data_IF_589731879197
#
_entry.id   IF_589731879197
#
_cell.length_a   1.000
_cell.length_b   1.000
_cell.length_c   1.000
_cell.angle_alpha   90.00
_cell.angle_beta   90.00
_cell.angle_gamma   90.00
#
_symmetry.space_group_name_H-M   'P 1'
#
loop_
_entity.id
_entity.type
_entity.pdbx_description
1 polymer ?
#
# COMPACT_ATOMS: atom_id res chain seq x y z
N UNK A 1 -18.40 -4.89 19.99
CA UNK A 1 -18.24 -3.64 18.72
C UNK A 1 -20.06 -3.15 19.13
N UNK A 2 -20.38 -2.15 18.36
CA UNK A 2 -21.99 -1.66 17.82
C UNK A 2 -22.49 -2.83 17.28
N UNK A 3 -24.24 -2.30 17.53
CA UNK A 3 -25.02 -3.47 16.14
C UNK A 3 -24.90 -3.15 14.94
N UNK A 4 -24.23 -1.73 14.90
CA UNK A 4 -23.94 -1.53 13.14
C UNK A 4 -22.43 -2.13 12.87
N UNK A 5 -21.17 -2.16 13.65
CA UNK A 5 -20.18 -2.58 13.30
C UNK A 5 -20.39 -4.23 12.97
N UNK A 6 -21.12 -5.02 13.81
CA UNK A 6 -21.70 -6.59 13.26
C UNK A 6 -22.32 -6.37 12.12
N UNK A 7 -23.47 -5.55 11.87
CA UNK A 7 -24.21 -5.68 10.75
C UNK A 7 -22.85 -5.29 9.13
N UNK A 8 -22.19 -3.90 9.70
CA UNK A 8 -20.67 -4.35 8.52
C UNK A 8 -20.00 -5.54 8.30
N UNK A 9 -19.58 -6.27 9.16
CA UNK A 9 -18.89 -7.86 9.48
C UNK A 9 -19.67 -8.42 8.46
N UNK A 10 -21.08 -8.61 9.12
CA UNK A 10 -21.66 -9.89 8.09
C UNK A 10 -21.87 -9.27 6.97
N UNK A 11 -21.84 -8.38 6.50
CA UNK A 11 -22.60 -7.43 5.14
C UNK A 11 -21.43 -7.94 4.16
N UNK A 12 -19.91 -7.48 4.80
CA UNK A 12 -18.50 -7.87 4.52
C UNK A 12 -18.02 -9.52 4.06
N UNK A 13 -18.53 -10.25 5.18
CA UNK A 13 -17.99 -11.62 4.89
C UNK A 13 -19.76 -12.29 4.19
N UNK A 14 -20.41 -11.99 3.49
CA UNK A 14 -21.66 -12.55 2.88
C UNK A 14 -21.19 -11.66 1.48
N UNK A 15 -20.48 -10.62 1.30
CA UNK A 15 -20.18 -10.39 -0.26
C UNK A 15 -19.61 -11.41 -1.39
N UNK A 16 -19.18 -12.49 -1.12
CA UNK A 16 -18.73 -13.79 -2.12
C UNK A 16 -20.74 -14.50 -2.43
N UNK A 17 -21.19 -14.06 -1.75
CA UNK A 17 -22.64 -14.42 -2.28
C UNK A 17 -23.46 -13.56 -3.00
N UNK A 18 -22.99 -12.35 -3.32
CA UNK A 18 -23.76 -11.26 -4.19
C UNK A 18 -23.06 -11.41 -5.56
N UNK A 19 -23.19 -12.81 -6.48
CA UNK A 19 -22.81 -12.90 -7.21
C UNK A 19 -22.76 -12.00 -8.60
N UNK A 20 -23.79 -11.79 -9.06
CA UNK A 20 -23.59 -10.46 -9.68
C UNK A 20 -23.15 -8.94 -9.70
N UNK A 21 -23.07 -8.78 -8.22
CA UNK A 21 -22.12 -7.78 -8.03
C UNK A 21 -20.46 -7.93 -7.56
N UNK A 22 -20.53 -9.02 -7.81
CA UNK A 22 -18.77 -9.53 -7.54
C UNK A 22 -18.53 -9.59 -9.37
N UNK A 23 -19.65 -10.03 -10.18
CA UNK A 23 -19.04 -10.19 -11.55
C UNK A 23 -18.89 -9.15 -12.19
N UNK A 24 -19.83 -7.92 -11.57
CA UNK A 24 -19.83 -6.28 -12.21
C UNK A 24 -18.60 -5.68 -11.86
N UNK A 25 -18.16 -6.05 -10.31
CA UNK A 25 -16.73 -5.45 -10.34
C UNK A 25 -15.82 -6.15 -11.10
N UNK A 26 -15.52 -7.43 -11.50
CA UNK A 26 -14.65 -8.01 -12.01
C UNK A 26 -14.24 -7.65 -13.38
N UNK A 27 -15.95 -7.13 -14.01
CA UNK A 27 -16.21 -6.69 -15.40
C UNK A 27 -15.58 -5.22 -15.17
N UNK A 28 -16.04 -4.37 -14.36
CA UNK A 28 -15.57 -2.69 -14.16
C UNK A 28 -13.82 -3.04 -14.09
N UNK A 29 -13.27 -4.19 -13.51
CA UNK A 29 -11.70 -3.89 -13.28
C UNK A 29 -11.24 -4.23 -14.27
N UNK A 30 -11.77 -5.23 -15.01
CA UNK A 30 -11.00 -5.59 -16.49
C UNK A 30 -11.36 -4.38 -17.88
N UNK A 31 -12.44 -3.96 -17.79
CA UNK A 31 -12.86 -2.83 -18.83
C UNK A 31 -11.93 -1.11 -17.91
N UNK A 32 -11.80 -1.05 -17.16
CA UNK A 32 -11.27 0.36 -16.50
C UNK A 32 -9.53 0.53 -16.78
N UNK A 33 -9.14 -0.98 -16.58
CA UNK A 33 -7.60 -0.92 -16.73
C UNK A 33 -6.57 -0.35 -18.10
N UNK A 34 -7.42 -0.89 -19.57
CA UNK A 34 -6.72 0.08 -20.20
C UNK A 34 -6.97 1.09 -20.81
N UNK A 35 -8.31 1.80 -20.52
CA UNK A 35 -8.18 3.33 -20.32
C UNK A 35 -7.76 3.78 -19.39
N UNK A 36 -6.87 3.23 -18.58
CA UNK A 36 -5.56 4.02 -17.35
C UNK A 36 -6.58 4.32 -16.17
N UNK A 37 -7.93 4.18 -15.92
CA UNK A 37 -9.04 5.02 -14.85
C UNK A 37 -9.02 4.97 -13.53
N UNK A 38 -7.39 4.44 -13.40
CA UNK A 38 -6.57 4.93 -11.81
C UNK A 38 -5.81 5.84 -11.93
N UNK A 39 -5.15 6.51 -13.21
CA UNK A 39 -4.22 7.24 -13.33
C UNK A 39 -5.37 8.73 -13.40
N UNK A 40 -6.40 8.81 -13.46
CA UNK A 40 -7.07 9.85 -13.51
C UNK A 40 -7.41 10.73 -11.85
N UNK A 41 -6.61 10.21 -10.75
CA UNK A 41 -6.77 10.71 -9.59
C UNK A 41 -5.29 11.55 -9.29
N UNK A 42 -6.00 12.54 -7.76
CA UNK A 42 -5.03 12.74 -7.32
C UNK A 42 -5.16 13.21 -5.79
N UNK A 43 -3.77 13.37 -4.76
CA UNK A 43 -4.33 13.96 -3.62
C UNK A 43 -3.67 15.04 -3.31
N UNK A 44 -4.28 16.24 -3.00
CA UNK A 44 -3.09 17.15 -2.71
C UNK A 44 -2.52 17.98 -3.96
N UNK A 45 -3.57 17.60 -4.68
CA UNK A 45 -2.35 18.46 -6.35
C UNK A 45 -1.06 17.23 -6.57
N UNK A 46 -1.22 16.23 -5.77
CA UNK A 46 -0.10 15.54 -6.67
C UNK A 46 -0.88 14.60 -7.15
N UNK A 47 -0.55 13.63 -8.60
CA UNK A 47 -1.02 12.23 -9.10
C UNK A 47 -0.84 10.90 -8.56
N UNK A 48 -2.27 10.45 -8.20
CA UNK A 48 -2.43 9.20 -7.05
C UNK A 48 -2.54 8.21 -8.16
N UNK A 49 -1.78 6.88 -8.41
CA UNK A 49 -2.09 5.90 -9.37
C UNK A 49 -3.09 4.94 -8.75
N UNK A 50 -4.17 4.99 -8.26
CA UNK A 50 -4.71 4.21 -7.35
C UNK A 50 -6.03 4.14 -7.73
N UNK A 51 -6.58 2.82 -7.34
CA UNK A 51 -8.54 3.37 -7.28
C UNK A 51 -9.21 3.81 -6.34
N UNK A 52 -9.98 4.79 -6.00
CA UNK A 52 -10.81 5.29 -5.02
C UNK A 52 -11.03 4.56 -3.47
N UNK A 53 -10.88 3.29 -4.16
CA UNK A 53 -11.49 2.03 -2.79
C UNK A 53 -10.44 1.46 -2.25
N UNK A 54 -9.12 1.85 -3.18
CA UNK A 54 -7.87 1.19 -2.36
C UNK A 54 -7.35 2.22 -1.44
N UNK A 55 -7.46 3.57 -1.72
CA UNK A 55 -7.35 4.46 -0.82
C UNK A 55 -7.85 4.37 0.65
N UNK A 56 -9.56 4.64 0.30
CA UNK A 56 -9.80 4.45 1.59
C UNK A 56 -9.35 2.98 1.88
N UNK A 57 -9.13 1.77 1.73
CA UNK A 57 -8.20 0.52 2.26
C UNK A 57 -7.54 1.24 3.54
N UNK A 58 -6.35 2.02 2.53
CA UNK A 58 -5.36 2.31 3.19
C UNK A 58 -5.67 3.40 4.21
N UNK A 59 -6.47 4.23 4.11
CA UNK A 59 -6.73 5.30 5.14
C UNK A 59 -7.35 4.49 6.27
N UNK A 60 -8.19 3.84 6.18
CA UNK A 60 -8.43 3.02 7.56
C UNK A 60 -7.33 1.74 7.83
N UNK A 61 -6.59 1.37 7.26
CA UNK A 61 -5.53 0.63 7.69
C UNK A 61 -4.61 1.79 8.62
N UNK A 62 -4.39 2.72 7.90
CA UNK A 62 -3.29 3.73 8.77
C UNK A 62 -4.04 4.40 10.16
N UNK A 63 -5.48 4.20 9.78
CA UNK A 63 -6.12 4.86 10.66
C UNK A 63 -6.41 3.67 12.30
N UNK A 64 -6.41 2.55 11.89
CA UNK A 64 -6.30 1.61 13.26
C UNK A 64 -4.97 1.18 13.22
N UNK A 65 -4.16 1.14 12.47
CA UNK A 65 -2.86 0.92 13.01
C UNK A 65 -1.71 1.76 13.86
N UNK A 66 -1.88 3.19 13.23
CA UNK A 66 -1.41 4.23 13.64
C UNK A 66 -0.15 4.21 13.39
N UNK A 67 0.44 3.87 12.37
CA UNK A 67 2.20 3.27 12.39
C UNK A 67 2.90 4.82 12.36
N UNK A 68 4.22 4.44 12.79
CA UNK A 68 4.62 5.28 12.78
C UNK A 68 5.86 5.97 11.55
N UNK A 69 6.24 4.26 11.05
CA UNK A 69 6.34 4.57 9.90
C UNK A 69 6.02 3.97 8.99
N UNK A 70 5.64 4.21 7.79
CA UNK A 70 5.04 4.16 6.52
C UNK A 70 6.18 3.79 5.78
N UNK A 71 6.73 2.26 4.98
CA UNK A 71 7.74 2.28 4.21
C UNK A 71 6.92 2.22 2.85
N UNK A 72 7.79 2.61 1.47
CA UNK A 72 6.80 2.16 0.06
C UNK A 72 7.99 2.25 -0.96
N UNK A 73 7.58 0.83 -1.87
CA UNK A 73 8.69 0.80 -2.85
C UNK A 73 7.75 1.08 -3.90
N UNK A 74 8.32 2.15 -5.27
CA UNK A 74 7.62 3.04 -6.10
C UNK A 74 7.34 3.91 -5.56
N UNK A 75 7.87 4.99 -6.37
CA UNK A 75 7.42 6.68 -5.58
C UNK A 75 6.49 7.42 -6.84
N UNK A 76 7.15 6.79 -8.26
CA UNK A 76 6.43 7.18 -9.16
C UNK A 76 5.93 8.49 -9.48
N UNK A 77 5.00 9.68 -9.04
CA UNK A 77 4.48 10.68 -9.03
C UNK A 77 4.05 11.32 -7.49
N UNK A 78 4.78 10.34 -6.43
CA UNK A 78 4.67 10.95 -4.95
C UNK A 78 3.25 10.84 -4.30
N UNK A 79 1.86 10.68 -5.53
CA UNK A 79 0.83 10.89 -4.44
C UNK A 79 0.19 10.67 -3.75
N UNK A 80 0.75 9.10 -3.33
CA UNK A 80 0.67 7.91 -2.09
C UNK A 80 1.78 7.89 -1.35
N UNK A 81 3.06 8.61 -1.28
CA UNK A 81 3.92 8.95 -0.24
C UNK A 81 3.09 10.46 0.32
N UNK A 82 2.50 12.02 -0.21
CA UNK A 82 1.67 12.74 0.24
C UNK A 82 0.66 11.82 0.98
N UNK A 83 -0.60 11.16 0.14
CA UNK A 83 -1.07 10.58 1.04
C UNK A 83 -0.81 10.06 2.56
N UNK A 84 0.20 9.49 2.16
CA UNK A 84 0.71 8.66 3.77
C UNK A 84 0.94 9.40 4.55
N UNK A 85 1.42 10.43 4.12
CA UNK A 85 2.00 11.71 4.86
C UNK A 85 1.08 12.27 5.02
N UNK A 86 -0.15 12.83 4.67
CA UNK A 86 -1.10 13.50 5.51
C UNK A 86 -2.24 12.60 6.33
N UNK A 87 -1.96 11.18 5.92
CA UNK A 87 -3.12 10.76 6.76
C UNK A 87 -1.87 10.55 8.37
N UNK A 88 -0.70 10.44 8.31
CA UNK A 88 -0.08 10.46 9.51
C UNK A 88 0.26 12.08 10.02
N UNK A 89 -0.34 12.90 9.55
CA UNK A 89 -0.26 14.32 9.98
C UNK A 89 -1.72 14.25 10.76
N UNK A 90 -3.17 14.12 9.97
CA UNK A 90 -4.56 13.81 10.91
C UNK A 90 -4.12 13.00 11.90
N UNK A 91 -3.30 11.80 12.23
CA UNK A 91 -3.43 11.12 13.24
C UNK A 91 -2.82 11.88 14.54
N UNK A 92 -1.31 12.85 14.29
CA UNK A 92 -0.71 13.44 14.96
C UNK A 92 -1.67 14.73 15.38
N UNK A 93 -2.39 15.40 14.95
CA UNK A 93 -3.57 16.12 15.14
C UNK A 93 -4.42 15.64 16.25
N UNK A 94 -4.85 14.40 15.84
CA UNK A 94 -5.92 13.94 16.54
C UNK A 94 -5.14 13.52 18.46
N UNK A 95 -4.18 12.97 18.07
CA UNK A 95 -3.20 12.23 19.30
C UNK A 95 -2.90 13.93 20.40
N UNK A 96 -2.67 14.92 19.40
CA UNK A 96 -2.68 15.88 20.64
C UNK A 96 -3.83 16.94 20.86
N UNK A 97 -5.17 16.61 20.01
CA UNK A 97 -6.13 17.32 20.61
C UNK A 97 -6.44 16.22 21.82
N UNK A 98 -6.66 15.23 21.93
CA UNK A 98 -6.86 13.73 22.59
C UNK A 98 -5.96 14.35 24.31
N UNK A 99 -4.67 14.40 23.71
CA UNK A 99 -4.12 14.48 24.61
C UNK A 99 -3.41 16.11 25.56
N UNK A 100 -4.60 16.74 24.79
CA UNK A 100 -3.90 18.43 24.98
C UNK A 100 -3.18 18.62 25.15
N UNK A 101 -2.49 18.53 23.94
CA UNK A 101 -0.69 19.24 23.92
C UNK A 101 -1.06 19.90 22.39
N UNK A 102 0.08 20.89 22.65
CA UNK A 102 0.14 21.76 21.50
C UNK A 102 1.00 21.17 20.33
N UNK A 103 0.36 21.03 19.08
CA UNK A 103 1.12 20.09 18.10
C UNK A 103 1.93 21.29 17.29
N UNK A 104 3.28 20.81 16.84
CA UNK A 104 3.68 21.28 15.79
C UNK A 104 4.05 20.75 14.86
N UNK A 105 3.78 20.49 13.61
CA UNK A 105 3.37 20.00 12.29
C UNK A 105 5.22 20.16 11.85
N UNK A 106 6.21 20.85 12.02
CA UNK A 106 7.32 20.84 11.69
C UNK A 106 8.46 19.76 12.25
N UNK A 107 7.64 19.47 13.74
CA UNK A 107 8.21 18.06 14.68
C UNK A 107 7.38 16.81 14.56
N UNK A 108 7.21 16.18 13.24
CA UNK A 108 6.67 14.88 13.62
C UNK A 108 7.55 13.85 13.52
N UNK A 109 7.30 12.78 14.10
CA UNK A 109 8.12 11.97 14.72
C UNK A 109 7.54 10.44 13.08
N UNK A 110 6.42 10.83 12.65
CA UNK A 110 5.93 9.83 12.13
C UNK A 110 6.59 10.55 10.32
N UNK A 111 7.01 9.23 10.24
CA UNK A 111 7.62 9.16 8.42
C UNK A 111 6.95 8.47 7.80
N UNK A 112 6.99 8.63 6.51
CA UNK A 112 7.17 8.01 5.00
C UNK A 112 8.59 7.83 4.35
N UNK A 113 8.77 6.68 4.12
CA UNK A 113 9.97 6.61 3.37
C UNK A 113 9.75 5.64 2.04
N UNK A 114 9.62 6.43 1.04
CA UNK A 114 9.70 5.92 -0.24
C UNK A 114 11.06 5.58 -0.92
N UNK A 115 10.83 4.17 -1.61
CA UNK A 115 12.15 3.83 -2.54
C UNK A 115 11.85 3.70 -3.67
N UNK A 116 12.16 4.26 -4.74
CA UNK A 116 12.61 3.94 -6.48
C UNK A 116 13.40 4.12 -6.84
N UNK A 117 13.77 3.16 -8.09
CA UNK A 117 14.78 3.11 -9.08
C UNK A 117 15.18 4.35 -9.69
N UNK A 118 13.89 5.27 -10.10
CA UNK A 118 14.13 6.58 -10.73
C UNK A 118 13.51 7.62 -10.29
N UNK A 119 13.73 8.43 -9.46
CA UNK A 119 13.09 9.70 -9.19
C UNK A 119 12.94 11.15 -9.83
N UNK A 120 12.15 10.96 -10.69
CA UNK A 120 12.04 11.87 -11.92
C UNK A 120 12.38 13.31 -11.20
N UNK A 121 13.26 14.04 -11.37
CA UNK A 121 13.85 15.58 -10.74
C UNK A 121 12.19 16.67 -11.01
N UNK A 122 11.89 16.40 -11.76
CA UNK A 122 10.40 17.25 -11.21
C UNK A 122 9.96 16.81 -10.20
N UNK A 123 9.11 15.39 -10.65
CA UNK A 123 8.67 14.57 -8.98
C UNK A 123 9.34 14.98 -7.67
N UNK A 124 10.56 14.65 -7.49
CA UNK A 124 11.62 15.01 -6.81
C UNK A 124 10.92 16.67 -5.94
N UNK A 125 11.47 17.87 -7.18
CA UNK A 125 11.48 18.74 -6.74
C UNK A 125 9.94 19.04 -6.23
N UNK A 126 8.72 18.56 -6.77
CA UNK A 126 7.29 18.96 -6.71
C UNK A 126 6.83 17.88 -5.09
N UNK A 127 7.61 16.79 -4.67
CA UNK A 127 7.45 16.08 -3.30
C UNK A 127 8.40 17.12 -2.29
N UNK A 128 9.23 17.33 -3.14
CA UNK A 128 9.65 18.24 -1.81
C UNK A 128 9.66 19.54 -1.23
N UNK A 129 8.87 20.31 -1.97
CA UNK A 129 8.33 21.14 -1.94
C UNK A 129 6.73 21.08 -1.16
N UNK A 130 6.25 19.82 -1.37
CA UNK A 130 5.01 20.39 -0.93
C UNK A 130 4.79 20.21 0.33
N UNK A 131 3.47 20.82 1.26
CA UNK A 131 3.01 21.28 2.60
C UNK A 131 3.39 19.85 3.69
N UNK A 132 3.61 18.41 3.10
CA UNK A 132 3.97 17.43 3.81
C UNK A 132 5.15 16.68 3.41
N UNK A 133 5.89 17.30 2.72
CA UNK A 133 7.39 17.30 2.71
C UNK A 133 8.52 16.93 3.74
N UNK A 134 7.73 17.68 4.86
CA UNK A 134 8.85 17.32 6.28
C UNK A 134 8.72 15.93 6.97
N UNK A 135 7.77 15.24 6.75
CA UNK A 135 7.10 14.08 6.59
C UNK A 135 7.80 12.50 5.79
N UNK A 136 8.28 13.04 4.56
CA UNK A 136 8.64 12.50 3.45
C UNK A 136 10.23 12.24 3.46
N UNK A 137 10.59 11.12 3.23
CA UNK A 137 11.74 10.37 3.12
C UNK A 137 12.09 9.99 1.83
N UNK A 138 13.14 10.17 1.22
CA UNK A 138 13.29 9.23 -0.63
C UNK A 138 14.92 8.70 -0.54
N UNK A 139 14.47 7.36 -1.03
CA UNK A 139 15.71 6.84 -1.43
C UNK A 139 15.46 6.53 -2.74
N UNK A 140 16.72 6.99 -3.58
CA UNK A 140 16.62 6.28 -5.05
C UNK A 140 17.75 5.38 -5.41
N UNK A 141 17.51 4.31 -5.46
CA UNK A 141 17.83 2.72 -5.79
C UNK A 141 16.88 1.98 -5.98
N UNK A 142 17.09 0.38 -6.26
CA UNK A 142 16.69 -0.23 -6.59
C UNK A 142 16.40 -1.37 -5.11
N UNK A 143 14.62 -1.13 -5.11
CA UNK A 143 14.46 -2.06 -3.80
C UNK A 143 15.02 -3.18 -3.07
N UNK A 144 15.67 -4.13 -4.21
CA UNK A 144 16.10 -5.38 -4.17
C UNK A 144 17.62 -5.37 -3.77
N UNK A 145 17.84 -4.04 -4.15
CA UNK A 145 19.69 -3.90 -3.99
C UNK A 145 19.91 -3.69 -2.52
N UNK A 146 21.08 -4.60 -2.07
CA UNK A 146 21.50 -5.10 -0.87
C UNK A 146 22.06 -3.56 0.10
N UNK A 147 22.50 -2.36 -0.61
CA UNK A 147 23.08 -1.47 0.03
C UNK A 147 21.40 -0.65 0.46
N UNK A 148 20.45 -0.69 -0.57
CA UNK A 148 19.43 -0.22 -0.15
C UNK A 148 18.72 -0.55 1.00
N UNK A 149 18.48 -1.90 1.25
CA UNK A 149 17.55 -2.85 1.61
C UNK A 149 18.41 -2.77 3.46
N UNK A 150 19.78 -2.01 3.75
CA UNK A 150 20.39 -1.89 4.51
C UNK A 150 20.19 -1.04 5.01
N UNK A 151 20.03 0.31 4.25
CA UNK A 151 19.60 1.53 4.89
C UNK A 151 18.11 1.85 5.07
N UNK A 152 17.59 0.75 4.14
CA UNK A 152 16.42 0.99 5.14
C UNK A 152 16.10 0.96 6.38
N UNK A 153 16.45 -0.76 6.01
CA UNK A 153 16.45 -1.52 7.67
C UNK A 153 16.79 -0.75 8.69
N UNK A 154 18.29 -0.12 8.93
CA UNK A 154 18.71 1.00 9.63
C UNK A 154 17.80 2.13 9.73
N UNK A 155 17.09 2.85 9.19
CA UNK A 155 16.08 3.46 9.58
C UNK A 155 14.97 3.22 9.85
N UNK A 156 14.59 1.95 9.67
CA UNK A 156 13.65 0.82 10.53
C UNK A 156 13.71 0.93 11.49
N UNK A 157 14.85 0.79 12.35
CA UNK A 157 15.56 0.64 13.50
C UNK A 157 14.88 1.56 14.88
N UNK A 158 14.45 2.62 14.29
CA UNK A 158 13.83 3.47 14.91
C UNK A 158 12.65 4.05 14.92
N UNK A 159 11.70 3.12 14.63
CA UNK A 159 10.64 3.36 14.72
C UNK A 159 9.71 1.42 15.34
N UNK A 160 8.78 2.01 15.68
CA UNK A 160 8.13 0.94 16.67
C UNK A 160 6.75 0.02 15.86
N UNK A 161 6.19 1.30 15.32
CA UNK A 161 5.35 0.35 14.50
C UNK A 161 5.14 0.93 13.14
N UNK A 162 5.29 -0.25 11.82
CA UNK A 162 5.60 0.02 10.69
C UNK A 162 4.50 -0.69 10.34
N UNK A 163 4.17 0.11 9.26
CA UNK A 163 3.59 -0.50 7.79
C UNK A 163 4.34 -0.57 6.71
N UNK A 164 4.06 -1.13 5.67
CA UNK A 164 5.10 -1.77 4.34
C UNK A 164 3.92 -1.67 3.30
N UNK A 165 4.14 -1.05 2.40
CA UNK A 165 3.25 -1.07 0.60
C UNK A 165 4.69 -0.98 -0.24
N UNK A 166 4.56 -2.57 -1.25
CA UNK A 166 4.95 -2.89 -1.98
C UNK A 166 4.52 -2.54 -3.65
N UNK A 167 4.74 -1.52 -4.36
CA UNK A 167 4.22 -1.14 -5.55
C UNK A 167 5.06 -0.50 -6.60
N UNK A 168 6.58 -1.51 -6.77
CA UNK A 168 7.63 -0.80 -7.25
C UNK A 168 7.75 -1.53 -8.95
N UNK A 169 7.74 -2.78 -9.16
CA UNK A 169 7.81 -4.08 -10.40
C UNK A 169 7.35 -5.18 -9.89
N UNK A 170 6.20 -5.35 -10.84
CA UNK A 170 5.39 -6.28 -10.72
C UNK A 170 6.03 -7.65 -11.07
N UNK A 171 7.05 -7.96 -11.27
CA UNK A 171 7.44 -9.46 -11.64
C UNK A 171 7.34 -10.36 -10.54
N UNK A 172 6.91 -11.35 -10.62
CA UNK A 172 7.05 -12.69 -9.23
C UNK A 172 8.33 -12.14 -8.43
N UNK A 173 9.86 -12.32 -9.26
CA UNK A 173 10.99 -12.83 -8.74
C UNK A 173 11.46 -11.48 -7.91
N UNK A 174 10.66 -10.11 -8.21
CA UNK A 174 11.17 -9.27 -7.80
C UNK A 174 10.42 -8.68 -6.26
N UNK A 175 8.69 -8.90 -6.71
CA UNK A 175 8.13 -9.00 -5.64
C UNK A 175 8.76 -9.86 -4.46
N UNK A 176 8.76 -11.11 -4.85
CA UNK A 176 9.16 -12.21 -3.98
C UNK A 176 10.72 -11.73 -2.76
N UNK A 177 11.50 -10.81 -3.96
CA UNK A 177 12.77 -10.26 -3.11
C UNK A 177 12.67 -9.17 -2.26
N UNK A 178 11.34 -8.26 -2.44
CA UNK A 178 10.98 -6.93 -1.48
C UNK A 178 10.23 -7.44 -1.06
N UNK A 179 9.35 -8.81 -0.45
CA UNK A 179 8.58 -9.27 0.28
C UNK A 179 9.84 -10.41 1.24
N UNK A 180 10.62 -10.70 1.20
CA UNK A 180 12.04 -11.50 1.91
C UNK A 180 12.55 -9.82 2.46
N UNK A 181 12.65 -8.55 1.76
CA UNK A 181 13.71 -7.73 2.51
C UNK A 181 12.29 -6.69 2.91
N UNK A 182 11.48 -6.52 3.07
CA UNK A 182 10.76 -5.76 3.78
C UNK A 182 9.42 -6.20 4.61
N UNK A 183 8.71 -7.24 4.33
CA UNK A 183 7.76 -7.51 5.00
C UNK A 183 7.88 -7.99 6.65
N UNK A 184 9.35 -8.68 6.95
CA UNK A 184 9.98 -8.59 8.06
C UNK A 184 10.33 -7.61 8.73
N UNK A 185 9.43 -6.25 8.48
CA UNK A 185 10.35 -4.96 8.92
C UNK A 185 8.42 -4.64 9.39
N UNK A 186 7.09 -5.48 8.84
CA UNK A 186 5.89 -4.95 9.43
C UNK A 186 5.62 -5.17 10.69
N UNK A 187 5.75 -4.18 11.76
CA UNK A 187 4.89 -4.71 13.44
C UNK A 187 3.51 -5.74 13.05
N UNK A 188 3.79 -6.50 14.60
CA UNK A 188 2.94 -7.35 14.72
C UNK A 188 1.37 -6.55 14.54
N UNK A 189 0.37 -7.06 14.05
CA UNK A 189 -0.75 -6.59 13.74
C UNK A 189 -0.89 -5.36 13.08
N UNK A 190 0.34 -4.97 11.84
CA UNK A 190 0.28 -4.24 10.93
C UNK A 190 0.39 -5.18 9.65
N UNK A 191 0.50 -4.38 8.68
CA UNK A 191 0.23 -4.83 7.11
C UNK A 191 1.36 -4.84 6.51
N UNK A 192 1.83 -5.83 5.60
CA UNK A 192 2.61 -5.87 4.18
C UNK A 192 1.45 -5.78 3.07
N UNK A 193 0.77 -4.48 2.79
CA UNK A 193 0.23 -4.67 0.92
C UNK A 193 0.63 -4.58 -0.22
N UNK A 194 0.39 -5.30 -1.01
CA UNK A 194 1.15 -5.77 -2.21
C UNK A 194 0.53 -5.39 -2.91
N UNK A 195 0.42 -4.33 -3.93
CA UNK A 195 -0.66 -4.08 -4.65
C UNK A 195 -0.24 -4.52 -6.28
N UNK A 196 -0.65 -4.54 -7.15
CA UNK A 196 -0.88 -4.95 -8.31
C UNK A 196 -1.36 -6.64 -8.64
N UNK A 197 -1.48 -7.17 -7.34
CA UNK A 197 -1.57 -8.53 -7.11
C UNK A 197 -3.09 -8.94 -8.22
N UNK A 198 -3.64 -7.82 -8.81
CA UNK A 198 -4.83 -8.52 -9.84
C UNK A 198 -4.19 -8.70 -11.25
N UNK A 199 -3.31 -7.97 -11.16
CA UNK A 199 -2.63 -8.89 -12.67
C UNK A 199 -2.79 -10.59 -13.21
N UNK A 200 -2.68 -11.46 -11.79
CA UNK A 200 -3.53 -13.06 -11.92
C UNK A 200 -4.37 -12.89 -12.11
N UNK A 201 -5.81 -11.79 -11.70
CA UNK A 201 -6.95 -12.17 -12.57
C UNK A 201 -7.55 -11.65 -13.82
N UNK A 202 -6.88 -10.81 -14.48
CA UNK A 202 -6.67 -10.62 -15.56
C UNK A 202 -6.53 -11.16 -16.64
N UNK A 203 -7.17 -11.28 -18.26
CA UNK A 203 -7.03 -11.93 -19.20
C UNK A 203 -5.25 -11.73 -19.89
N UNK A 204 -5.18 -12.91 -20.20
CA UNK A 204 -3.61 -12.99 -21.37
C UNK A 204 -3.45 -11.74 -21.98
N UNK A 205 -2.01 -11.26 -22.30
CA UNK A 205 -1.69 -10.11 -23.25
C UNK A 205 -2.68 -9.01 -22.51
N UNK A 206 -3.08 -8.29 -21.94
CA UNK A 206 -3.61 -7.03 -21.25
C UNK A 206 -2.67 -6.12 -21.04
N UNK A 207 -1.05 -6.73 -20.72
CA UNK A 207 -0.11 -6.06 -20.86
C UNK A 207 1.11 -6.54 -21.79
N UNK A 208 0.80 -6.22 -23.26
CA UNK A 208 1.76 -7.15 -24.16
C UNK A 208 3.26 -5.99 -23.66
N UNK A 209 3.71 -4.89 -23.72
CA UNK A 209 4.48 -4.33 -23.28
C UNK A 209 5.12 -4.76 -21.80
N UNK A 210 5.06 -5.70 -20.87
CA UNK A 210 5.13 -5.47 -19.99
C UNK A 210 6.08 -7.30 -19.66
N UNK A 211 6.92 -7.07 -18.55
CA UNK A 211 7.68 -8.70 -18.71
C UNK A 211 6.48 -9.20 -17.76
N UNK A 212 5.82 -9.12 -16.81
CA UNK A 212 4.78 -9.35 -16.52
C UNK A 212 2.99 -9.39 -16.60
N UNK A 213 2.81 -10.60 -16.22
CA UNK A 213 1.30 -11.14 -17.22
C UNK A 213 0.67 -12.77 -15.34
N UNK A 214 -0.19 -13.29 -16.19
CA UNK A 214 -0.86 -14.01 -15.81
C UNK A 214 0.31 -15.17 -15.02
N UNK A 215 0.66 -16.02 -13.95
CA UNK A 215 1.95 -16.55 -13.42
C UNK A 215 3.24 -16.04 -13.29
N UNK A 216 3.00 -14.87 -13.64
CA UNK A 216 4.54 -14.30 -13.37
C UNK A 216 4.04 -13.04 -12.89
N UNK A 217 3.54 -12.44 -11.86
CA UNK A 217 3.30 -11.29 -10.93
C UNK A 217 3.36 -10.80 -9.05
N UNK A 218 2.96 -10.23 -8.75
CA UNK A 218 3.19 -9.46 -7.04
C UNK A 218 2.23 -10.82 -6.58
N UNK A 219 0.74 -11.59 -6.58
CA UNK A 219 0.25 -12.79 -6.12
C UNK A 219 0.88 -13.72 -6.71
N UNK A 220 1.54 -14.06 -7.55
CA UNK A 220 2.62 -15.16 -7.69
C UNK A 220 3.28 -15.10 -6.55
N UNK A 221 4.27 -14.42 -6.80
CA UNK A 221 4.99 -13.47 -5.05
C UNK A 221 4.59 -14.11 -3.98
N UNK A 222 3.41 -13.58 -3.84
CA UNK A 222 2.81 -13.61 -2.26
C UNK A 222 2.50 -15.22 -1.91
N UNK A 223 1.84 -16.05 -3.08
CA UNK A 223 1.78 -17.59 -2.72
C UNK A 223 3.02 -18.44 -2.60
N UNK A 224 4.02 -17.79 -2.66
CA UNK A 224 5.36 -18.28 -2.80
C UNK A 224 6.14 -18.35 -1.27
N UNK A 225 6.15 -16.37 -1.31
CA UNK A 225 6.44 -16.22 0.51
C UNK A 225 5.44 -16.74 1.42
N UNK A 226 4.47 -17.00 1.29
CA UNK A 226 2.96 -17.59 2.49
C UNK A 226 4.02 -19.39 2.70
N UNK A 227 4.16 -19.64 1.93
CA UNK A 227 4.39 -21.17 1.84
C UNK A 227 5.70 -21.19 3.41
N UNK A 228 6.67 -20.27 3.60
CA UNK A 228 7.67 -20.07 4.47
C UNK A 228 7.47 -19.17 5.50
N UNK A 229 6.14 -18.64 5.05
CA UNK A 229 6.38 -16.81 6.32
C UNK A 229 4.76 -17.42 6.82
N UNK A 230 4.76 -18.13 8.09
CA UNK A 230 2.88 -18.39 8.26
C UNK A 230 2.70 -17.30 9.70
N UNK A 231 3.77 -16.11 9.78
CA UNK A 231 3.63 -15.29 10.61
C UNK A 231 2.99 -14.26 9.56
N UNK A 232 2.49 -14.36 8.83
CA UNK A 232 1.56 -13.49 7.76
C UNK A 232 0.11 -14.43 7.41
N UNK A 233 -0.78 -13.78 7.26
CA UNK A 233 -2.46 -14.08 6.38
C UNK A 233 -2.85 -13.02 5.69
N UNK A 234 -3.35 -13.40 4.42
CA UNK A 234 -4.40 -12.77 3.48
C UNK A 234 -5.35 -12.34 4.55
N UNK A 235 -5.61 -10.97 4.40
CA UNK A 235 -6.44 -10.60 5.02
C UNK A 235 -7.86 -10.52 3.97
N UNK A 236 -8.97 -11.45 3.56
CA UNK A 236 -10.22 -11.82 2.73
C UNK A 236 -10.59 -10.47 3.24
N UNK A 237 -10.99 -10.27 4.22
CA UNK A 237 -11.93 -9.38 4.86
C UNK A 237 -11.72 -7.97 4.26
N UNK A 238 -10.95 -7.33 3.93
CA UNK A 238 -10.52 -6.79 2.84
C UNK A 238 -11.10 -6.40 1.37
N UNK A 239 -10.46 -7.41 0.77
CA UNK A 239 -11.18 -7.98 -0.41
C UNK A 239 -12.64 -8.23 -1.11
N UNK A 240 -13.43 -8.38 0.05
CA UNK A 240 -14.76 -8.75 -0.22
C UNK A 240 -15.62 -7.24 0.71
N UNK A 241 -14.94 -6.10 1.12
CA UNK A 241 -14.79 -4.96 1.53
C UNK A 241 -14.93 -4.18 0.15
N UNK A 242 -14.03 -4.30 -0.31
CA UNK A 242 -13.76 -3.31 -1.57
C UNK A 242 -14.20 -3.79 -2.70
N UNK A 243 -14.08 -5.34 -3.51
CA UNK A 243 -14.54 -5.93 -4.11
C UNK A 243 -13.80 -4.84 -5.42
N UNK A 244 -13.55 -3.63 -5.77
CA UNK A 244 -12.46 -3.06 -6.97
C UNK A 244 -11.66 -2.71 -6.18
N UNK A 245 -10.37 -3.32 -6.12
CA UNK A 245 -9.27 -3.20 -6.23
C UNK A 245 -8.15 -3.64 -7.03
N UNK A 246 -7.25 -2.86 -6.75
CA UNK A 246 -5.77 -3.66 -7.53
C UNK A 246 -4.96 -4.95 -6.64
N UNK A 247 -5.75 -4.41 -5.37
CA UNK A 247 -4.57 -5.99 -4.42
C UNK A 247 -5.24 -6.60 -4.13
N UNK A 248 -6.29 -7.29 -5.05
CA UNK A 248 -6.99 -8.62 -4.38
C UNK A 248 -5.54 -9.60 -3.66
N UNK A 249 -6.04 -10.03 -2.21
CA UNK A 249 -5.04 -10.77 -1.49
C UNK A 249 -3.58 -10.08 -1.61
N UNK A 250 -3.96 -8.59 -1.79
CA UNK A 250 -2.61 -8.72 -1.40
C UNK A 250 -2.49 -7.69 -0.26
N UNK A 251 -3.09 -7.74 0.68
CA UNK A 251 -3.53 -7.27 2.39
C UNK A 251 -2.77 -8.13 3.55
N UNK A 252 -1.24 -8.34 3.33
CA UNK A 252 -1.05 -9.41 4.64
C UNK A 252 -0.50 -8.88 5.81
N UNK A 253 -1.80 -9.54 6.73
CA UNK A 253 -1.50 -9.25 8.08
C UNK A 253 -0.17 -10.19 8.70
N UNK A 254 0.59 -9.16 9.42
CA UNK A 254 0.87 -9.95 10.43
C UNK A 254 0.87 -10.08 11.95
N UNK A 255 0.79 -11.24 11.93
CA UNK A 255 -0.27 -11.88 13.26
C UNK A 255 0.73 -12.47 14.16
N UNK A 256 1.92 -12.19 14.39
CA UNK A 256 3.13 -12.81 15.50
C UNK A 256 4.43 -12.38 14.35
#
# INVERSE_FOLDING_TARGET
MSDFQNEVADRIANTKQHKEMCDSANTFMRTSTNPKYCYNFSWQGRPIIQYPQDIIAMQELIWSIKPDLIIETGIAHGGSLVFSASMLAQLDICEAIESGKTFNPSESKRKVLGIDIDIREHNKEAIETHPMATRIEMIQGSSIDTDIINQVKNIAKDYKIILVCLDSNHTHEHVLAELEAFAPLTSVNSYCVVFDTIVEDLPEGMYPDRPWGPGDNPKTAIWEYLKEHSEFEIDESINNKLLITVAPDGYLKRTR
#
